data_IF_677357845110
#
_entry.id   IF_677357845110
#
_cell.length_a   1.000
_cell.length_b   1.000
_cell.length_c   1.000
_cell.angle_alpha   90.00
_cell.angle_beta   90.00
_cell.angle_gamma   90.00
#
_symmetry.space_group_name_H-M   'P 1'
#
loop_
_entity.id
_entity.type
_entity.pdbx_description
1 polymer ?
#
# COMPACT_ATOMS: atom_id res chain seq x y z
N UNK A 1 -46.85 0.53 -19.58
CA UNK A 1 -46.55 -0.95 -20.05
C UNK A 1 -45.06 -0.65 -19.83
N UNK A 2 -44.57 -1.68 -19.30
CA UNK A 2 -43.11 -2.11 -19.30
C UNK A 2 -41.76 -1.35 -19.47
N UNK A 3 -41.37 -0.67 -18.25
CA UNK A 3 -39.67 -0.93 -17.61
C UNK A 3 -39.09 -2.05 -18.30
N UNK A 4 -38.73 -1.65 -19.92
CA UNK A 4 -37.41 -2.86 -19.88
C UNK A 4 -36.53 -2.79 -18.21
N UNK A 5 -35.98 -4.06 -17.39
CA UNK A 5 -34.80 -3.66 -16.69
C UNK A 5 -33.77 -4.75 -17.65
N UNK A 6 -33.04 -3.54 -18.05
CA UNK A 6 -31.69 -4.36 -18.62
C UNK A 6 -31.02 -5.24 -17.96
N UNK A 7 -30.79 -6.48 -17.62
CA UNK A 7 -29.95 -7.36 -16.78
C UNK A 7 -28.68 -6.94 -17.49
N UNK A 8 -27.69 -7.27 -16.36
CA UNK A 8 -26.30 -7.50 -16.72
C UNK A 8 -25.59 -8.20 -17.46
N UNK A 9 -24.52 -8.15 -18.29
CA UNK A 9 -24.01 -8.90 -19.24
C UNK A 9 -23.88 -10.06 -19.10
N UNK A 10 -23.32 -10.39 -17.69
CA UNK A 10 -22.73 -11.66 -17.06
C UNK A 10 -23.25 -12.55 -16.48
N UNK A 11 -24.89 -12.93 -17.10
CA UNK A 11 -25.65 -13.92 -16.81
C UNK A 11 -25.90 -14.93 -18.17
N UNK A 12 -25.24 -14.44 -19.34
CA UNK A 12 -25.70 -15.21 -20.69
C UNK A 12 -24.13 -15.55 -21.42
N UNK A 13 -23.27 -16.74 -21.21
CA UNK A 13 -22.68 -17.30 -21.77
C UNK A 13 -22.10 -18.68 -21.14
N UNK A 14 -21.50 -19.65 -21.75
CA UNK A 14 -20.96 -20.78 -21.21
C UNK A 14 -19.83 -20.42 -21.32
N UNK A 15 -19.40 -20.93 -19.35
CA UNK A 15 -18.38 -20.19 -18.89
C UNK A 15 -16.47 -20.25 -19.64
N UNK A 16 -16.16 -19.11 -20.15
CA UNK A 16 -14.72 -19.12 -20.16
C UNK A 16 -13.51 -20.13 -19.36
N UNK A 17 -13.16 -20.62 -20.55
CA UNK A 17 -11.60 -21.82 -19.38
C UNK A 17 -11.09 -20.75 -18.45
N UNK A 18 -11.27 -20.79 -17.11
CA UNK A 18 -10.59 -20.26 -16.13
C UNK A 18 -9.11 -20.52 -16.01
N UNK A 19 -8.68 -18.90 -16.13
CA UNK A 19 -6.77 -19.48 -16.49
C UNK A 19 -6.57 -19.97 -14.84
N UNK A 20 -5.14 -20.68 -14.90
CA UNK A 20 -4.79 -21.59 -13.75
C UNK A 20 -4.73 -20.62 -12.36
N UNK A 21 -5.52 -20.99 -11.22
CA UNK A 21 -5.85 -20.42 -10.05
C UNK A 21 -4.91 -20.20 -9.38
N UNK A 22 -3.87 -18.47 -9.77
CA UNK A 22 -3.02 -18.17 -8.60
C UNK A 22 -3.87 -18.23 -7.36
N UNK A 23 -3.12 -18.38 -5.90
CA UNK A 23 -3.76 -19.03 -5.13
C UNK A 23 -4.42 -17.73 -4.56
N UNK A 24 -5.77 -18.14 -4.39
CA UNK A 24 -6.83 -16.85 -3.34
C UNK A 24 -6.42 -17.15 -1.77
N UNK A 25 -5.67 -16.47 -1.27
CA UNK A 25 -5.24 -15.98 -0.25
C UNK A 25 -6.05 -15.03 0.71
N UNK A 26 -7.86 -15.46 0.75
CA UNK A 26 -8.11 -14.59 1.54
C UNK A 26 -8.24 -15.83 2.83
N UNK A 27 -9.18 -15.42 3.89
CA UNK A 27 -8.65 -16.31 5.20
C UNK A 27 -9.43 -17.35 5.28
N UNK A 28 -8.95 -18.76 5.27
CA UNK A 28 -9.66 -20.02 5.35
C UNK A 28 -9.85 -20.11 7.33
N UNK A 29 -10.67 -19.69 7.85
CA UNK A 29 -10.92 -20.00 9.24
C UNK A 29 -12.13 -21.05 9.31
N UNK A 30 -10.83 -22.59 9.94
CA UNK A 30 -11.62 -24.04 10.26
C UNK A 30 -10.34 -24.37 9.71
N UNK A 31 -10.26 -25.60 10.67
CA UNK A 31 -10.16 -26.36 11.92
C UNK A 31 -9.19 -27.08 11.90
N UNK A 32 -8.92 -27.61 13.08
CA UNK A 32 -7.83 -28.49 13.38
C UNK A 32 -7.02 -29.18 12.38
N UNK A 33 -5.96 -29.69 12.86
CA UNK A 33 -5.03 -31.29 13.69
C UNK A 33 -4.00 -31.31 12.78
N UNK A 34 -2.84 -31.29 14.46
CA UNK A 34 -1.70 -32.16 14.20
C UNK A 34 -1.06 -32.67 13.48
N UNK A 35 0.48 -32.17 13.97
CA UNK A 35 1.59 -33.27 13.70
C UNK A 35 2.22 -33.27 12.03
N UNK A 36 3.66 -32.84 11.82
CA UNK A 36 4.70 -33.60 12.45
C UNK A 36 6.18 -32.67 12.01
N UNK A 37 7.14 -32.11 12.62
CA UNK A 37 8.42 -32.12 12.50
C UNK A 37 9.43 -33.49 11.85
N UNK A 38 9.63 -33.20 10.69
CA UNK A 38 11.38 -33.69 10.60
C UNK A 38 12.77 -32.77 10.67
N UNK A 39 13.33 -32.64 11.02
CA UNK A 39 14.64 -31.99 10.80
C UNK A 39 15.84 -32.94 10.01
N UNK A 40 16.75 -32.28 9.99
CA UNK A 40 18.39 -32.63 9.91
C UNK A 40 18.52 -33.48 8.30
N UNK A 41 19.94 -33.79 7.90
CA UNK A 41 21.46 -32.78 7.78
C UNK A 41 22.45 -33.12 6.72
N UNK A 42 22.89 -32.10 6.93
CA UNK A 42 24.31 -31.89 5.88
C UNK A 42 24.66 -33.65 5.14
N UNK A 43 25.39 -33.70 3.84
CA UNK A 43 26.62 -33.23 3.51
C UNK A 43 27.30 -33.79 2.13
N UNK A 44 28.08 -32.97 1.38
CA UNK A 44 29.44 -33.18 0.92
C UNK A 44 29.69 -34.90 -0.45
N UNK A 45 30.04 -34.15 -1.67
CA UNK A 45 30.46 -34.54 -2.60
C UNK A 45 31.24 -35.60 -3.28
N UNK A 46 31.17 -36.29 -4.42
CA UNK A 46 31.61 -36.39 -5.85
C UNK A 46 32.83 -37.96 -5.57
N UNK A 47 32.81 -38.32 -7.24
CA UNK A 47 32.54 -38.13 -8.39
C UNK A 47 32.15 -39.00 -9.07
N UNK A 48 32.39 -38.99 -10.61
CA UNK A 48 32.49 -39.90 -11.72
C UNK A 48 31.62 -40.89 -12.14
N UNK A 49 31.21 -40.92 -13.40
CA UNK A 49 30.98 -40.81 -14.84
C UNK A 49 29.62 -41.20 -15.78
N UNK A 50 29.68 -40.01 -16.93
CA UNK A 50 29.19 -40.30 -18.12
C UNK A 50 27.98 -41.36 -18.53
N UNK A 51 26.49 -40.96 -18.76
CA UNK A 51 26.53 -41.19 -19.95
C UNK A 51 25.54 -39.71 -21.00
N UNK A 52 25.84 -39.07 -21.79
CA UNK A 52 25.49 -37.73 -22.33
C UNK A 52 23.83 -37.71 -23.07
N UNK A 53 22.86 -36.85 -22.75
CA UNK A 53 22.16 -36.69 -23.23
C UNK A 53 21.37 -35.17 -22.97
N UNK A 54 21.72 -34.33 -24.30
CA UNK A 54 21.78 -32.72 -24.46
C UNK A 54 20.67 -32.21 -24.19
N UNK A 55 20.23 -32.10 -22.69
CA UNK A 55 19.28 -30.77 -22.42
C UNK A 55 19.57 -29.48 -22.46
N UNK A 56 19.63 -29.08 -23.84
CA UNK A 56 19.54 -27.67 -23.85
C UNK A 56 18.50 -26.70 -23.35
N UNK A 57 19.01 -26.12 -22.06
CA UNK A 57 18.31 -25.31 -21.49
C UNK A 57 17.90 -23.66 -22.78
N UNK A 58 16.57 -23.49 -22.79
CA UNK A 58 16.42 -22.52 -23.60
C UNK A 58 16.50 -21.38 -22.88
N UNK A 59 16.66 -20.55 -23.90
CA UNK A 59 17.24 -18.85 -23.34
C UNK A 59 16.31 -17.98 -22.54
N UNK A 60 15.74 -17.67 -21.95
CA UNK A 60 14.53 -16.65 -21.87
C UNK A 60 14.39 -15.52 -22.33
N UNK A 61 13.80 -16.01 -23.31
CA UNK A 61 13.29 -15.02 -24.60
C UNK A 61 12.06 -15.59 -25.66
N UNK A 62 10.91 -15.11 -24.64
CA UNK A 62 9.36 -15.02 -25.22
C UNK A 62 8.63 -14.57 -24.14
N UNK A 63 9.02 -13.66 -23.65
CA UNK A 63 7.59 -12.71 -22.75
C UNK A 63 6.61 -12.38 -23.69
N UNK A 64 5.74 -12.49 -23.66
CA UNK A 64 4.41 -11.68 -24.46
C UNK A 64 5.08 -10.10 -24.50
N UNK A 65 5.26 -9.69 -25.97
CA UNK A 65 5.83 -8.26 -26.27
C UNK A 65 3.81 -7.33 -26.16
N UNK A 66 3.88 -6.84 -25.23
CA UNK A 66 3.20 -5.27 -25.78
C UNK A 66 4.04 -4.74 -26.69
N UNK A 67 3.18 -4.40 -27.97
CA UNK A 67 3.19 -4.30 -28.94
C UNK A 67 3.65 -2.64 -28.30
N UNK A 68 4.76 -1.81 -29.20
CA UNK A 68 5.10 -0.33 -28.87
C UNK A 68 4.65 0.17 -29.99
N UNK A 69 3.48 0.60 -30.00
CA UNK A 69 3.11 2.11 -31.10
C UNK A 69 4.27 2.66 -31.85
N UNK A 70 4.05 3.06 -33.07
CA UNK A 70 5.20 3.98 -33.72
C UNK A 70 6.08 5.56 -33.26
N UNK A 71 7.16 5.07 -33.74
CA UNK A 71 8.29 6.33 -33.58
C UNK A 71 7.62 8.22 -34.22
N UNK A 72 7.82 8.94 -33.41
CA UNK A 72 7.96 10.28 -33.48
C UNK A 72 7.91 11.20 -32.20
N UNK A 73 8.93 11.89 -32.12
CA UNK A 73 9.10 13.00 -30.34
C UNK A 73 9.69 11.78 -29.46
N UNK A 74 10.49 12.12 -29.15
CA UNK A 74 11.60 11.76 -27.56
C UNK A 74 10.46 11.52 -26.93
N UNK A 75 10.03 10.90 -25.76
CA UNK A 75 8.85 10.76 -25.19
C UNK A 75 9.38 11.82 -23.66
N UNK A 76 9.29 12.96 -23.23
CA UNK A 76 9.50 13.78 -22.05
C UNK A 76 10.04 12.57 -20.76
N UNK A 77 10.81 13.52 -20.30
CA UNK A 77 11.66 12.55 -19.20
C UNK A 77 10.21 11.70 -18.66
N UNK A 78 10.76 10.71 -17.71
CA UNK A 78 9.21 9.97 -17.74
C UNK A 78 9.10 11.21 -16.24
N UNK A 79 7.99 11.40 -15.55
CA UNK A 79 7.80 12.31 -14.71
C UNK A 79 7.61 11.41 -13.41
N UNK A 80 8.56 11.60 -12.71
CA UNK A 80 8.48 10.84 -11.17
C UNK A 80 6.87 10.66 -10.56
N UNK A 81 6.95 9.40 -9.78
CA UNK A 81 5.24 9.54 -9.32
C UNK A 81 5.22 10.90 -8.47
N UNK A 82 3.90 10.97 -7.92
CA UNK A 82 3.61 12.38 -6.67
C UNK A 82 4.42 12.03 -5.98
N UNK A 83 4.53 10.95 -5.00
CA UNK A 83 5.14 10.94 -3.61
C UNK A 83 6.72 10.84 -3.75
N UNK A 84 7.47 10.57 -5.18
CA UNK A 84 8.39 10.99 -5.30
C UNK A 84 8.80 12.46 -5.59
N UNK A 85 8.10 12.98 -6.39
CA UNK A 85 8.07 14.44 -6.84
C UNK A 85 7.99 15.37 -5.11
N UNK A 86 6.95 14.82 -4.79
CA UNK A 86 6.97 15.74 -3.19
C UNK A 86 7.69 15.07 -2.22
N UNK A 87 8.50 14.55 -2.33
CA UNK A 87 10.13 14.52 -1.10
C UNK A 87 10.82 15.82 -1.18
N UNK A 88 11.29 16.75 -0.13
CA UNK A 88 12.21 17.47 -0.19
C UNK A 88 13.60 17.26 -0.42
N UNK A 89 14.18 18.05 -1.30
CA UNK A 89 15.90 17.99 -1.61
C UNK A 89 16.74 18.13 -0.26
N UNK A 90 15.80 19.49 0.71
CA UNK A 90 16.93 19.23 2.20
C UNK A 90 16.46 18.61 3.10
N UNK A 91 15.52 17.67 2.89
CA UNK A 91 15.02 16.84 4.25
C UNK A 91 15.46 16.64 5.60
N UNK A 92 16.80 15.80 5.12
CA UNK A 92 17.58 15.52 6.51
C UNK A 92 18.67 16.70 7.01
N UNK A 93 18.52 17.86 6.33
CA UNK A 93 18.98 19.35 7.11
C UNK A 93 18.06 19.97 7.47
N UNK A 94 16.96 19.82 7.15
CA UNK A 94 15.37 20.51 7.79
C UNK A 94 15.40 19.61 9.12
N UNK A 95 15.41 18.53 9.05
CA UNK A 95 15.03 17.51 10.40
C UNK A 95 16.00 18.11 11.27
N UNK A 96 17.45 18.08 10.60
CA UNK A 96 18.67 18.58 11.85
C UNK A 96 18.74 19.85 12.58
N UNK A 97 17.94 20.85 11.71
CA UNK A 97 17.86 22.44 12.14
C UNK A 97 16.67 22.18 13.27
N UNK A 98 15.23 21.81 12.99
CA UNK A 98 14.37 21.41 13.99
C UNK A 98 14.81 20.52 14.77
N UNK A 99 15.22 19.70 14.91
CA UNK A 99 15.66 18.91 16.59
C UNK A 99 16.94 19.48 17.04
N UNK A 100 17.92 20.56 16.05
CA UNK A 100 18.74 21.07 17.15
C UNK A 100 17.66 22.78 17.91
N UNK A 101 16.49 23.02 16.82
CA UNK A 101 16.19 24.44 17.53
C UNK A 101 14.84 24.20 18.88
N UNK A 102 15.11 22.81 19.71
CA UNK A 102 14.21 22.33 20.47
C UNK A 102 12.88 22.44 20.14
N UNK A 103 12.53 21.73 18.70
CA UNK A 103 11.32 21.68 17.98
C UNK A 103 10.33 23.24 17.81
N UNK A 104 11.13 24.25 18.08
CA UNK A 104 10.71 25.67 17.65
C UNK A 104 11.07 26.31 16.83
N UNK A 105 11.61 25.65 15.54
CA UNK A 105 12.32 25.93 14.00
C UNK A 105 10.91 25.60 13.12
N UNK A 106 10.82 26.29 12.26
CA UNK A 106 9.38 25.95 10.70
C UNK A 106 10.40 25.55 9.78
N UNK A 107 10.60 24.20 9.75
CA UNK A 107 10.84 23.55 8.38
C UNK A 107 10.45 24.41 7.60
N UNK A 108 11.82 24.84 6.42
CA UNK A 108 11.55 25.03 4.89
C UNK A 108 12.20 24.20 3.84
N UNK A 109 10.95 23.83 3.51
CA UNK A 109 11.25 22.39 2.50
C UNK A 109 11.37 22.94 0.90
N UNK A 110 12.38 22.41 0.31
CA UNK A 110 12.53 22.16 -1.19
C UNK A 110 12.16 21.47 -2.36
N UNK A 111 11.99 21.81 -2.91
CA UNK A 111 11.28 20.62 -4.43
C UNK A 111 11.76 20.86 -5.45
N UNK A 112 12.01 20.04 -6.42
CA UNK A 112 13.15 19.72 -7.54
C UNK A 112 11.94 20.60 -8.63
N UNK A 113 10.89 20.29 -8.69
CA UNK A 113 9.78 21.30 -9.44
C UNK A 113 9.28 21.78 -8.93
N UNK A 114 8.56 23.33 -9.70
CA UNK A 114 7.93 23.92 -9.29
C UNK A 114 6.34 23.25 -8.97
N UNK A 115 5.54 24.08 -7.63
CA UNK A 115 4.67 23.37 -7.05
C UNK A 115 3.58 22.69 -8.34
N UNK A 116 3.14 20.91 -8.74
CA UNK A 116 2.31 20.45 -9.12
C UNK A 116 0.83 21.02 -8.72
N UNK A 117 1.05 22.26 -9.01
CA UNK A 117 -0.40 23.48 -8.15
C UNK A 117 -1.87 22.50 -7.95
N UNK A 118 -2.20 22.16 -9.49
CA UNK A 118 -3.39 21.28 -9.41
C UNK A 118 -3.43 19.91 -9.06
N UNK A 119 -2.47 19.17 -8.44
CA UNK A 119 -2.33 18.02 -7.55
C UNK A 119 -2.59 18.52 -6.53
N UNK A 120 -1.60 19.23 -5.63
CA UNK A 120 -1.70 19.71 -4.38
C UNK A 120 -3.26 20.60 -3.92
N UNK A 121 -3.92 21.52 -5.38
CA UNK A 121 -5.29 21.44 -4.53
C UNK A 121 -6.12 20.63 -4.68
N UNK A 122 -5.97 19.20 -4.93
CA UNK A 122 -6.52 18.27 -4.45
C UNK A 122 -6.51 17.95 -3.27
N UNK A 123 -5.86 18.10 -2.81
CA UNK A 123 -5.14 17.59 -1.39
C UNK A 123 -5.12 18.61 -0.40
N UNK A 124 -5.08 19.75 -0.68
CA UNK A 124 -4.70 20.81 0.35
C UNK A 124 -5.93 21.17 1.24
N UNK A 125 -7.27 19.95 1.56
CA UNK A 125 -8.17 19.95 2.23
C UNK A 125 -8.48 18.79 3.21
N UNK A 126 -8.38 18.89 4.30
CA UNK A 126 -8.53 17.97 5.52
C UNK A 126 -9.76 17.74 5.91
N UNK A 127 -10.22 16.61 5.97
CA UNK A 127 -11.63 15.76 5.81
C UNK A 127 -11.56 15.29 7.21
N UNK A 128 -12.66 15.48 8.10
CA UNK A 128 -13.01 15.51 9.53
C UNK A 128 -14.18 14.18 10.08
N UNK A 129 -14.63 14.24 8.74
CA UNK A 129 -15.89 12.81 8.80
C UNK A 129 -15.27 11.95 10.17
N UNK A 130 -14.21 11.44 9.79
CA UNK A 130 -14.34 10.39 10.77
C UNK A 130 -13.08 10.17 11.82
N UNK A 131 -13.03 11.54 12.45
CA UNK A 131 -11.85 12.13 13.55
C UNK A 131 -12.22 11.70 15.10
N UNK A 132 -14.10 11.14 15.00
CA UNK A 132 -14.07 10.79 16.41
C UNK A 132 -13.60 8.94 16.11
N UNK A 133 -13.78 8.64 15.33
CA UNK A 133 -13.28 6.68 15.15
C UNK A 133 -11.67 6.88 15.06
N UNK A 134 -11.06 8.04 14.34
CA UNK A 134 -9.38 7.87 14.33
C UNK A 134 -9.27 8.11 16.39
N UNK A 135 -9.73 9.23 16.70
CA UNK A 135 -9.19 9.13 18.02
C UNK A 135 -9.42 7.69 19.03
N UNK A 136 -10.78 7.29 18.92
CA UNK A 136 -11.13 6.24 20.04
C UNK A 136 -10.77 4.77 19.39
N UNK A 137 -9.68 4.90 17.80
CA UNK A 137 -8.84 3.71 17.45
C UNK A 137 -7.08 3.71 18.66
N UNK A 138 -6.97 5.38 19.00
CA UNK A 138 -5.81 5.96 19.40
C UNK A 138 -5.62 5.43 20.55
N UNK A 139 -7.22 5.94 21.49
CA UNK A 139 -7.36 5.58 22.69
C UNK A 139 -7.05 4.37 22.85
N UNK A 140 -7.73 3.91 22.20
CA UNK A 140 -8.60 2.02 22.31
C UNK A 140 -6.96 1.29 22.59
N UNK A 141 -5.96 1.69 21.58
CA UNK A 141 -4.49 1.42 21.82
C UNK A 141 -3.54 1.60 22.57
N UNK A 142 -3.96 2.71 23.47
CA UNK A 142 -3.05 3.58 24.43
C UNK A 142 -3.77 3.07 25.69
N UNK A 143 -5.17 2.71 25.73
CA UNK A 143 -5.37 1.72 27.26
C UNK A 143 -5.12 0.70 27.24
N UNK A 144 -4.69 0.37 26.12
CA UNK A 144 -4.32 -1.32 26.27
C UNK A 144 -2.61 -1.64 26.43
N UNK A 145 -2.30 -0.44 26.01
CA UNK A 145 -0.68 -0.45 25.88
C UNK A 145 0.20 0.21 26.52
N UNK A 146 -0.25 1.18 27.21
CA UNK A 146 0.14 2.53 27.61
C UNK A 146 0.78 3.36 26.90
N UNK A 147 0.98 3.34 25.81
CA UNK A 147 1.99 4.18 25.09
C UNK A 147 2.24 3.30 23.42
N UNK A 148 2.59 4.40 22.10
CA UNK A 148 2.78 4.02 21.26
C UNK A 148 4.05 3.16 20.66
N UNK A 149 5.04 3.45 21.82
CA UNK A 149 6.16 2.64 21.51
C UNK A 149 5.55 1.48 22.38
N UNK A 150 5.28 0.78 23.22
CA UNK A 150 4.65 -0.22 23.86
C UNK A 150 4.56 -1.07 22.54
N UNK A 151 3.15 -0.43 22.08
CA UNK A 151 2.56 -1.08 21.10
C UNK A 151 3.56 -1.54 19.84
N UNK A 152 4.21 -0.76 19.16
CA UNK A 152 5.03 -0.65 18.25
C UNK A 152 5.71 -2.01 18.44
N UNK A 153 6.61 -1.84 19.38
CA UNK A 153 8.00 -3.06 20.12
C UNK A 153 6.81 -4.54 20.16
N UNK A 154 5.34 -4.55 20.77
CA UNK A 154 5.02 -5.69 20.68
C UNK A 154 4.55 -6.10 19.82
N UNK A 155 3.71 -5.37 18.75
CA UNK A 155 2.85 -6.12 17.85
C UNK A 155 3.72 -6.13 16.39
N UNK A 156 4.55 -5.41 16.72
CA UNK A 156 5.86 -5.03 15.21
C UNK A 156 6.71 -6.03 15.42
N UNK A 157 7.60 -6.09 16.47
CA UNK A 157 8.42 -7.01 16.99
C UNK A 157 9.89 -5.99 16.52
N UNK A 158 11.25 -6.85 16.37
CA UNK A 158 12.40 -6.14 16.21
C UNK A 158 12.49 -5.41 14.37
N UNK A 159 13.50 -4.43 14.02
CA UNK A 159 13.69 -4.59 12.91
C UNK A 159 14.34 -5.59 12.41
N UNK A 160 14.13 -5.64 10.71
CA UNK A 160 14.84 -6.26 10.01
C UNK A 160 16.11 -6.71 9.49
N UNK A 161 16.90 -7.23 9.83
CA UNK A 161 18.28 -7.18 8.58
C UNK A 161 17.52 -7.58 7.65
N UNK A 162 18.42 -6.55 6.49
CA UNK A 162 18.52 -6.71 5.31
C UNK A 162 18.25 -8.58 4.08
N UNK A 163 18.87 -9.33 4.93
CA UNK A 163 18.86 -10.68 4.49
C UNK A 163 17.60 -11.10 5.02
N UNK A 164 16.89 -11.05 6.01
CA UNK A 164 15.30 -11.53 6.43
C UNK A 164 14.65 -11.05 5.43
N UNK A 165 14.68 -9.31 5.39
CA UNK A 165 13.54 -8.86 4.96
C UNK A 165 13.76 -9.51 2.97
N UNK A 166 14.68 -9.65 2.77
CA UNK A 166 15.28 -10.30 1.13
C UNK A 166 14.14 -11.94 1.13
N UNK A 167 15.02 -12.74 2.36
CA UNK A 167 14.13 -14.11 2.09
C UNK A 167 12.57 -14.13 2.48
N UNK A 168 11.97 -13.09 3.58
CA UNK A 168 10.86 -13.00 3.35
C UNK A 168 9.88 -12.74 2.31
N UNK A 169 10.26 -11.59 1.51
CA UNK A 169 9.79 -11.07 0.25
C UNK A 169 9.71 -12.42 -0.79
N UNK A 170 10.88 -13.15 -0.94
CA UNK A 170 11.10 -13.96 -1.67
C UNK A 170 10.05 -15.57 -1.53
N UNK A 171 10.07 -15.45 -0.03
CA UNK A 171 9.29 -16.71 0.20
C UNK A 171 7.52 -16.05 -0.19
N UNK A 172 7.28 -14.67 -0.12
CA UNK A 172 5.83 -13.90 -0.12
C UNK A 172 5.83 -14.23 -2.03
N UNK A 173 6.36 -14.16 -2.37
CA UNK A 173 6.54 -14.16 -3.80
C UNK A 173 6.36 -15.05 -4.67
N UNK A 174 6.53 -16.16 -3.86
CA UNK A 174 6.65 -18.02 -4.17
C UNK A 174 5.90 -18.37 -3.88
N UNK A 175 4.91 -17.89 -2.64
CA UNK A 175 3.96 -18.58 -2.32
C UNK A 175 2.63 -17.48 -3.34
N UNK A 176 2.77 -16.72 -3.50
CA UNK A 176 1.57 -15.89 -4.31
C UNK A 176 1.98 -15.95 -5.86
N UNK A 177 2.73 -16.79 -6.16
CA UNK A 177 3.46 -17.23 -7.70
C UNK A 177 3.44 -16.02 -9.01
N UNK A 178 4.49 -15.31 -8.17
CA UNK A 178 4.80 -14.25 -8.96
C UNK A 178 6.09 -13.94 -8.85
N UNK A 179 6.90 -14.82 -8.79
CA UNK A 179 8.40 -14.56 -8.31
C UNK A 179 9.46 -14.02 -10.48
N UNK A 180 9.94 -13.13 -9.86
CA UNK A 180 10.55 -12.52 -11.22
C UNK A 180 9.38 -11.54 -11.79
N UNK A 181 8.18 -11.40 -11.61
CA UNK A 181 7.27 -10.64 -11.97
C UNK A 181 7.55 -9.22 -11.26
N UNK A 182 7.96 -9.17 -9.92
CA UNK A 182 8.06 -7.97 -9.29
C UNK A 182 9.47 -7.71 -9.18
N UNK A 183 10.22 -6.29 -9.50
CA UNK A 183 11.20 -6.47 -9.14
C UNK A 183 11.18 -5.26 -7.20
N UNK A 184 12.27 -5.89 -6.25
CA UNK A 184 11.98 -5.33 -5.22
C UNK A 184 13.47 -4.69 -4.73
N UNK A 185 13.27 -3.20 -4.44
CA UNK A 185 13.92 -2.34 -4.00
C UNK A 185 14.05 -2.40 -2.29
N UNK A 186 14.67 -2.14 -1.84
CA UNK A 186 15.22 -1.99 -0.56
C UNK A 186 15.69 -0.31 -0.29
N UNK A 187 15.23 0.46 0.78
CA UNK A 187 15.72 1.76 0.53
C UNK A 187 15.36 2.39 2.03
N UNK A 188 16.53 3.29 2.74
CA UNK A 188 16.57 4.17 3.89
C UNK A 188 16.02 5.44 3.77
N UNK A 189 15.30 5.90 2.55
CA UNK A 189 14.70 7.22 1.69
C UNK A 189 13.64 6.92 1.48
N UNK A 190 12.44 5.98 1.83
CA UNK A 190 11.27 5.87 1.34
C UNK A 190 11.03 6.46 2.58
N UNK A 191 9.65 7.54 2.47
CA UNK A 191 8.80 8.35 3.15
C UNK A 191 7.48 7.11 3.80
N UNK A 192 7.66 6.05 3.07
CA UNK A 192 5.76 5.33 3.20
C UNK A 192 6.87 3.89 4.03
N UNK A 193 6.15 3.13 4.07
CA UNK A 193 6.93 1.68 5.13
C UNK A 193 7.08 0.87 3.94
N UNK A 194 6.71 1.06 2.22
CA UNK A 194 6.57 0.67 1.09
C UNK A 194 5.81 1.37 0.10
N UNK A 195 6.12 1.28 -0.96
CA UNK A 195 5.57 1.63 -2.41
C UNK A 195 5.76 0.63 -3.56
N UNK A 196 4.11 -0.06 -4.17
CA UNK A 196 4.57 -0.11 -5.39
C UNK A 196 4.27 0.55 -6.57
N UNK A 197 5.32 0.74 -7.52
CA UNK A 197 5.19 1.79 -8.44
C UNK A 197 5.13 0.66 -10.07
N UNK A 198 4.59 1.55 -10.92
CA UNK A 198 5.12 0.48 -12.41
C UNK A 198 6.04 1.34 -12.77
N UNK A 199 7.62 1.01 -13.00
CA UNK A 199 8.43 2.25 -13.71
C UNK A 199 8.84 1.08 -14.62
N UNK A 200 9.15 2.10 -16.06
CA UNK A 200 9.43 1.01 -17.45
C UNK A 200 8.42 -0.15 -17.79
N UNK A 201 6.66 -0.32 -17.45
CA UNK A 201 5.98 -1.11 -17.76
C UNK A 201 6.76 -2.94 -16.81
N UNK A 202 7.47 -2.54 -15.40
CA UNK A 202 8.02 -3.38 -14.19
C UNK A 202 7.31 -2.85 -13.25
N UNK A 203 6.51 -3.87 -12.64
CA UNK A 203 6.30 -3.67 -11.08
C UNK A 203 6.89 -3.01 -10.27
N UNK A 204 7.65 -2.36 -9.61
CA UNK A 204 8.62 -2.46 -8.62
C UNK A 204 7.60 -2.41 -7.18
N UNK A 205 8.34 -2.81 -6.58
CA UNK A 205 8.40 -2.94 -4.64
C UNK A 205 9.66 -2.11 -4.06
N UNK A 206 9.32 -1.02 -3.54
CA UNK A 206 10.48 -0.27 -2.94
C UNK A 206 9.91 -0.39 -1.43
N UNK A 207 10.96 -0.76 -0.54
CA UNK A 207 10.57 -1.26 1.03
C UNK A 207 11.27 -0.33 1.69
N UNK A 208 10.97 0.54 2.69
CA UNK A 208 11.57 1.03 3.74
C UNK A 208 12.03 0.16 4.85
N UNK A 209 13.31 -0.18 5.20
CA UNK A 209 13.99 -0.76 6.22
C UNK A 209 13.92 -0.56 7.34
N UNK A 210 13.84 0.92 7.52
CA UNK A 210 13.47 0.92 9.29
C UNK A 210 12.02 0.91 9.46
N UNK A 211 11.09 0.70 8.69
CA UNK A 211 10.02 -0.24 8.77
C UNK A 211 9.37 -1.27 8.52
N UNK A 212 10.22 -1.81 8.25
CA UNK A 212 10.64 -3.80 8.13
C UNK A 212 10.52 -4.28 9.49
N UNK A 213 9.61 -4.66 10.06
CA UNK A 213 9.29 -5.41 11.39
C UNK A 213 9.05 -6.38 11.27
N UNK A 214 9.71 -7.71 12.20
CA UNK A 214 9.44 -9.13 12.34
C UNK A 214 7.47 -9.70 12.26
N UNK A 215 7.26 -8.88 12.96
CA UNK A 215 4.97 -8.90 12.79
C UNK A 215 4.79 -8.27 12.02
N UNK A 216 5.30 -7.39 11.36
CA UNK A 216 4.15 -6.18 10.45
C UNK A 216 4.85 -6.45 8.83
N UNK A 217 6.01 -6.80 8.71
CA UNK A 217 6.07 -7.21 7.09
C UNK A 217 5.72 -7.98 6.17
N UNK A 218 4.62 -9.15 6.56
CA UNK A 218 4.34 -9.53 5.87
C UNK A 218 2.85 -8.72 5.83
N UNK A 219 2.29 -8.19 6.38
CA UNK A 219 1.35 -7.54 6.42
C UNK A 219 1.36 -6.56 5.59
N UNK A 220 2.65 -5.75 5.20
CA UNK A 220 3.15 -4.81 4.25
C UNK A 220 3.23 -5.39 3.02
N UNK A 221 4.13 -7.09 2.87
CA UNK A 221 3.52 -7.86 1.65
C UNK A 221 2.61 -7.78 1.12
N UNK A 222 1.23 -8.23 1.73
CA UNK A 222 -0.13 -7.97 1.54
C UNK A 222 -0.87 -6.61 0.77
N UNK A 223 -0.38 -5.77 1.79
CA UNK A 223 -0.40 -4.41 1.25
C UNK A 223 -0.39 -4.39 0.00
N UNK A 224 0.88 -4.18 -0.44
CA UNK A 224 1.83 -3.83 -1.96
C UNK A 224 1.49 -5.03 -2.46
N UNK A 225 1.93 -6.22 -2.51
CA UNK A 225 1.71 -7.15 -3.37
C UNK A 225 0.06 -8.41 -3.76
N UNK A 226 -0.37 -8.57 -2.58
CA UNK A 226 -1.49 -9.04 -2.24
C UNK A 226 -2.69 -8.19 -2.47
N UNK A 227 -2.49 -6.86 -2.26
CA UNK A 227 -3.51 -6.05 -2.91
C UNK A 227 -2.82 -4.94 -4.13
N UNK A 228 -2.43 -4.27 -4.22
CA UNK A 228 -2.13 -3.43 -5.52
C UNK A 228 -1.81 -4.22 -6.30
N UNK A 229 -0.58 -4.63 -6.41
CA UNK A 229 -0.09 -5.85 -7.95
C UNK A 229 -0.84 -6.46 -8.60
N UNK A 230 -1.78 -7.74 -7.32
CA UNK A 230 -2.41 -9.18 -7.62
C UNK A 230 -3.75 -8.13 -8.03
N UNK A 231 -4.19 -7.18 -7.43
CA UNK A 231 -5.39 -6.42 -8.43
C UNK A 231 -5.10 -5.16 -9.54
N UNK A 232 -4.10 -4.69 -9.52
CA UNK A 232 -3.43 -4.41 -10.57
C UNK A 232 -3.61 -5.39 -11.99
N UNK A 233 -3.03 -6.42 -11.65
CA UNK A 233 -2.98 -7.74 -12.97
C UNK A 233 -4.47 -7.73 -13.19
N UNK A 234 -5.31 -7.96 -11.86
CA UNK A 234 -6.53 -8.48 -12.68
C UNK A 234 -7.34 -7.69 -13.12
N UNK A 235 -7.08 -6.17 -12.76
CA UNK A 235 -7.85 -4.96 -13.30
C UNK A 235 -7.37 -4.53 -14.77
N UNK A 236 -6.17 -5.50 -15.09
CA UNK A 236 -5.49 -5.30 -16.40
C UNK A 236 -6.65 -6.55 -17.95
N UNK A 237 -7.25 -7.34 -16.95
CA UNK A 237 -8.13 -8.28 -17.92
C UNK A 237 -9.72 -7.36 -17.53
N UNK A 238 -9.75 -6.72 -17.17
CA UNK A 238 -11.12 -5.89 -17.23
C UNK A 238 -11.22 -5.52 -18.44
N UNK A 239 -13.02 -5.15 -18.90
CA UNK A 239 -12.84 -4.51 -19.79
C UNK A 239 -13.17 -2.57 -19.30
N UNK A 240 -12.95 -2.25 -18.56
CA UNK A 240 -12.77 -1.16 -17.42
C UNK A 240 -11.20 -1.06 -17.26
N UNK A 241 -10.53 -1.72 -17.37
CA UNK A 241 -9.29 -1.11 -17.69
C UNK A 241 -8.73 -0.09 -17.60
N UNK A 242 -9.05 0.78 -18.53
CA UNK A 242 -8.88 1.89 -19.46
C UNK A 242 -9.49 3.26 -18.90
N UNK A 243 -9.17 4.01 -19.07
CA UNK A 243 -9.93 5.74 -18.51
C UNK A 243 -11.60 5.52 -19.17
N UNK A 244 -11.58 5.46 -20.64
CA UNK A 244 -12.69 5.13 -21.26
C UNK A 244 -13.56 3.80 -21.47
N UNK A 245 -13.00 2.97 -20.77
CA UNK A 245 -13.93 1.84 -20.11
C UNK A 245 -14.39 2.04 -18.74
N UNK A 246 -13.62 3.02 -17.98
CA UNK A 246 -14.13 2.91 -16.74
C UNK A 246 -15.60 4.08 -17.27
N UNK A 247 -15.39 4.70 -17.92
CA UNK A 247 -16.39 6.01 -18.27
C UNK A 247 -17.88 5.23 -18.91
N UNK A 248 -17.55 4.22 -19.67
CA UNK A 248 -18.39 3.73 -20.48
C UNK A 248 -19.18 2.51 -20.03
N UNK A 249 -18.35 1.89 -18.44
CA UNK A 249 -19.27 1.21 -17.46
C UNK A 249 -19.83 2.14 -15.83
N UNK A 250 -19.53 3.61 -16.14
CA UNK A 250 -20.07 4.30 -15.34
C UNK A 250 -19.41 4.26 -14.03
N UNK A 251 -18.14 3.69 -13.87
CA UNK A 251 -17.23 3.24 -13.18
C UNK A 251 -17.26 4.38 -11.72
N UNK A 252 -17.75 4.85 -10.96
CA UNK A 252 -17.03 5.48 -9.41
C UNK A 252 -15.26 5.13 -9.14
N UNK A 253 -14.48 6.60 -8.70
CA UNK A 253 -13.21 5.99 -7.89
C UNK A 253 -13.02 4.95 -7.27
N UNK A 254 -11.83 4.26 -7.54
CA UNK A 254 -11.75 2.79 -6.45
C UNK A 254 -10.65 3.41 -5.65
N UNK A 255 -10.11 4.38 -5.41
CA UNK A 255 -9.14 4.96 -4.94
C UNK A 255 -9.65 4.27 -3.22
N UNK A 256 -10.57 4.73 -2.76
CA UNK A 256 -10.94 4.86 -1.27
C UNK A 256 -11.06 2.94 -1.15
N UNK A 257 -11.43 2.44 -2.25
CA UNK A 257 -11.38 0.88 -1.46
C UNK A 257 -10.24 0.17 -2.23
N UNK A 258 -8.94 0.65 -2.89
CA UNK A 258 -8.23 0.31 -3.14
C UNK A 258 -6.89 0.51 -2.05
N UNK A 259 -7.30 1.37 -1.72
CA UNK A 259 -6.68 1.51 -0.23
C UNK A 259 -6.76 1.63 0.96
N UNK A 260 -7.83 1.83 1.50
CA UNK A 260 -8.66 0.86 1.95
C UNK A 260 -8.39 -0.59 2.16
N UNK A 261 -8.76 -1.38 1.14
CA UNK A 261 -8.82 -2.70 1.12
C UNK A 261 -7.49 -3.11 1.50
N UNK A 262 -6.02 -2.35 0.81
CA UNK A 262 -4.55 -2.64 1.62
C UNK A 262 -3.98 -2.60 2.84
N UNK A 263 -4.81 -1.43 3.34
CA UNK A 263 -5.09 -1.19 4.74
C UNK A 263 -5.52 -2.14 5.56
N UNK A 264 -6.50 -2.40 4.95
CA UNK A 264 -7.33 -3.70 6.04
C UNK A 264 -5.78 -4.86 5.87
N UNK A 265 -5.30 -5.01 4.59
CA UNK A 265 -5.06 -6.56 4.36
C UNK A 265 -3.56 -6.61 5.59
N UNK A 266 -2.85 -5.52 5.64
CA UNK A 266 -1.87 -5.05 6.17
C UNK A 266 -2.30 -5.61 7.71
N UNK A 267 -3.53 -5.57 8.43
CA UNK A 267 -3.72 -5.23 10.04
C UNK A 267 -3.98 -6.81 9.74
N UNK A 268 -5.12 -7.51 9.14
CA UNK A 268 -6.05 -8.06 9.51
C UNK A 268 -5.70 -9.54 9.65
N UNK A 269 -4.38 -10.28 9.84
CA UNK A 269 -3.75 -11.39 10.00
C UNK A 269 -2.76 -10.93 11.04
N UNK A 270 -2.41 -10.31 12.07
CA UNK A 270 -2.26 -9.77 12.91
C UNK A 270 -2.63 -10.52 14.04
N UNK A 271 -2.04 -11.00 15.33
CA UNK A 271 -2.67 -11.44 16.98
C UNK A 271 -3.29 -10.06 16.93
N UNK A 272 -3.04 -8.93 16.94
CA UNK A 272 -3.44 -7.31 17.44
C UNK A 272 -3.59 -6.91 16.17
N UNK A 273 -5.03 -6.76 15.81
CA UNK A 273 -4.98 -6.05 14.05
C UNK A 273 -5.96 -4.71 14.45
N UNK A 274 -5.18 -3.92 15.08
CA UNK A 274 -5.06 -2.02 15.50
C UNK A 274 -4.81 -1.41 14.29
N UNK A 275 -5.68 -0.64 13.93
CA UNK A 275 -5.88 0.44 12.55
C UNK A 275 -4.95 1.46 13.12
N UNK A 276 -4.35 1.63 13.92
CA UNK A 276 -3.08 2.98 14.68
C UNK A 276 -2.62 3.46 13.97
N UNK A 277 -1.78 3.38 12.82
CA UNK A 277 -1.13 3.91 11.09
C UNK A 277 -2.29 4.67 10.67
N UNK A 278 -3.58 4.15 10.16
CA UNK A 278 -4.64 4.74 9.66
C UNK A 278 -5.06 5.93 10.40
N UNK A 279 -5.47 5.82 11.42
CA UNK A 279 -5.80 6.78 12.37
C UNK A 279 -5.61 7.59 12.94
N UNK A 280 -4.01 7.31 13.20
CA UNK A 280 -3.09 8.45 13.59
C UNK A 280 -2.74 9.59 11.85
N UNK A 281 -2.58 8.75 10.93
CA UNK A 281 -2.22 9.56 9.72
C UNK A 281 -3.50 10.24 8.87
N UNK A 282 -4.83 9.77 9.47
CA UNK A 282 -5.98 10.63 9.45
C UNK A 282 -6.35 11.81 10.45
N UNK A 283 -5.29 11.58 11.87
CA UNK A 283 -5.50 12.97 12.47
C UNK A 283 -4.85 13.56 12.35
N UNK A 284 -3.79 13.15 12.03
CA UNK A 284 -2.67 14.57 11.81
C UNK A 284 -2.83 15.09 10.20
N UNK A 285 -3.43 14.40 9.71
CA UNK A 285 -3.62 15.25 8.34
C UNK A 285 -4.41 16.53 8.37
N UNK A 286 -5.78 16.09 9.33
CA UNK A 286 -7.16 17.12 9.57
C UNK A 286 -6.31 18.03 10.61
N UNK A 287 -5.52 17.87 11.04
CA UNK A 287 -4.95 18.89 12.21
C UNK A 287 -4.14 19.84 11.58
N UNK A 288 -3.39 19.48 10.94
CA UNK A 288 -2.37 19.73 9.92
C UNK A 288 -3.20 21.07 9.30
N UNK A 289 -4.16 21.05 8.91
CA UNK A 289 -4.96 22.19 8.07
C UNK A 289 -4.93 23.18 8.61
N UNK A 290 -4.71 23.79 9.82
CA UNK A 290 -4.83 24.73 10.83
C UNK A 290 -3.76 24.56 11.82
N UNK A 291 -2.45 23.99 11.39
CA UNK A 291 -1.21 24.49 12.38
C UNK A 291 0.27 24.17 11.59
N UNK A 292 0.79 25.06 12.29
CA UNK A 292 2.00 25.24 11.64
C UNK A 292 3.01 23.44 12.05
N UNK A 293 3.96 23.68 11.60
CA UNK A 293 4.86 21.98 11.73
C UNK A 293 5.00 22.35 12.92
N UNK A 294 5.72 23.20 13.80
CA UNK A 294 6.10 23.06 15.19
C UNK A 294 5.09 22.82 15.98
N UNK A 295 3.87 23.41 15.79
CA UNK A 295 2.74 23.40 16.40
C UNK A 295 2.37 21.69 16.15
N UNK A 296 1.33 21.09 15.57
CA UNK A 296 1.52 19.61 14.98
C UNK A 296 2.19 18.87 15.19
N UNK A 297 3.81 19.02 15.45
CA UNK A 297 4.63 17.82 15.79
C UNK A 297 4.61 18.01 17.39
N UNK A 298 4.43 18.97 18.13
CA UNK A 298 4.00 19.14 19.87
C UNK A 298 2.67 18.56 20.06
N UNK A 299 1.44 18.78 19.19
CA UNK A 299 0.62 18.41 19.36
C UNK A 299 0.10 16.88 18.91
N UNK A 300 0.57 16.24 18.55
CA UNK A 300 0.70 14.92 18.28
C UNK A 300 1.87 13.86 19.37
N UNK A 301 2.33 14.81 19.89
CA UNK A 301 3.21 14.57 21.17
C UNK A 301 2.10 13.41 22.50
N UNK A 302 0.84 14.03 22.13
CA UNK A 302 -0.14 13.17 23.18
C UNK A 302 0.06 11.62 22.94
N UNK A 303 -0.04 11.38 21.69
CA UNK A 303 -0.22 10.33 21.38
C UNK A 303 1.02 9.03 20.71
N UNK A 304 2.25 10.18 20.38
CA UNK A 304 3.18 9.64 20.35
C UNK A 304 4.59 9.95 21.08
N UNK A 305 5.42 9.64 21.80
CA UNK A 305 6.30 10.26 22.75
C UNK A 305 7.68 10.21 21.56
N UNK A 306 7.94 9.54 20.57
CA UNK A 306 9.29 9.09 20.07
C UNK A 306 9.26 10.13 18.75
N UNK A 307 10.27 11.44 18.91
CA UNK A 307 10.22 12.55 17.88
C UNK A 307 10.81 12.55 16.37
N UNK A 308 11.28 10.71 16.19
CA UNK A 308 11.54 10.66 14.95
C UNK A 308 9.96 10.15 14.24
N UNK A 309 9.65 9.59 15.16
CA UNK A 309 8.43 9.29 14.17
C UNK A 309 6.86 10.39 14.06
N UNK A 310 7.21 11.36 15.33
CA UNK A 310 6.29 12.57 14.90
C UNK A 310 6.61 13.16 14.04
N UNK A 311 8.39 13.33 13.70
CA UNK A 311 9.00 14.27 12.66
C UNK A 311 8.14 13.33 11.21
N UNK A 312 8.09 12.21 11.13
CA UNK A 312 7.47 11.76 9.64
C UNK A 312 6.10 11.66 9.51
N UNK A 313 5.34 11.48 10.75
CA UNK A 313 3.88 11.85 10.55
C UNK A 313 3.63 13.42 9.73
N UNK A 314 4.08 14.35 10.33
CA UNK A 314 4.12 15.55 10.46
C UNK A 314 4.69 16.26 9.06
N UNK A 315 5.97 15.49 8.39
CA UNK A 315 6.28 15.48 6.96
C UNK A 315 5.34 15.24 6.44
N UNK A 316 4.77 14.04 6.60
CA UNK A 316 3.74 13.37 5.17
C UNK A 316 2.57 14.31 5.53
N UNK A 317 1.96 14.96 6.09
CA UNK A 317 0.55 15.80 6.45
C UNK A 317 1.36 17.22 5.77
N UNK A 318 2.13 17.48 5.70
CA UNK A 318 2.52 19.00 5.04
C UNK A 318 3.68 18.78 4.08
N UNK A 319 4.00 17.65 3.38
CA UNK A 319 4.63 17.44 1.83
C UNK A 319 3.78 18.26 1.00
N UNK A 320 4.93 18.82 0.09
CA UNK A 320 4.35 19.81 -0.61
C UNK A 320 4.26 21.51 -0.57
N UNK A 321 4.26 21.39 0.76
CA UNK A 321 4.40 23.46 1.25
C UNK A 321 6.31 23.65 1.32
N UNK A 322 6.34 24.78 0.72
CA UNK A 322 7.95 25.38 1.17
C UNK A 322 7.72 25.70 2.62
N UNK A 323 6.68 26.64 2.69
CA UNK A 323 7.00 27.36 3.94
C UNK A 323 5.98 26.50 4.92
N UNK A 324 6.70 25.90 5.91
CA UNK A 324 5.71 24.84 7.10
C UNK A 324 4.97 25.79 7.99
N UNK A 325 5.25 27.05 8.29
CA UNK A 325 4.96 27.83 9.09
C UNK A 325 3.54 28.17 9.14
N UNK A 326 3.15 28.16 7.70
CA UNK A 326 1.73 28.19 7.23
C UNK A 326 0.34 27.60 7.31
N UNK A 327 -0.30 27.32 7.60
CA UNK A 327 -1.43 26.01 7.99
C UNK A 327 -2.03 25.95 6.81
N UNK A 328 -2.30 24.65 6.55
CA UNK A 328 -2.17 23.56 5.36
C UNK A 328 -2.07 22.19 5.37
N UNK A 329 -2.36 21.35 4.52
CA UNK A 329 -2.40 20.23 4.54
C UNK A 329 -2.24 19.09 3.21
N UNK A 330 -1.05 18.34 3.52
CA UNK A 330 -1.46 17.36 1.61
C UNK A 330 -2.23 15.96 2.45
N UNK A 331 -3.41 16.26 2.01
CA UNK A 331 -4.76 14.55 2.69
C UNK A 331 -4.63 13.49 1.95
N UNK A 332 -3.86 13.04 1.37
CA UNK A 332 -3.82 11.77 0.45
C UNK A 332 -3.25 10.41 1.59
N UNK A 333 -3.31 10.87 2.49
CA UNK A 333 -2.87 10.04 3.40
C UNK A 333 -4.47 9.40 4.48
N UNK A 334 -5.18 10.68 4.13
CA UNK A 334 -7.27 9.89 5.02
C UNK A 334 -7.28 8.93 4.07
N UNK A 335 -7.04 8.68 3.10
CA UNK A 335 -7.78 7.47 2.16
C UNK A 335 -7.91 6.34 2.55
N UNK A 336 -6.75 6.10 3.47
CA UNK A 336 -6.94 5.03 4.30
C UNK A 336 -7.45 4.65 5.44
N UNK A 337 -8.05 5.14 5.99
CA UNK A 337 -9.14 5.13 7.23
C UNK A 337 -10.26 5.09 6.59
N UNK A 338 -10.75 6.52 6.02
CA UNK A 338 -11.59 6.62 4.90
C UNK A 338 -12.65 5.08 4.15
N UNK A 339 -11.45 4.79 3.93
CA UNK A 339 -11.23 3.29 2.80
C UNK A 339 -11.79 2.47 3.81
N UNK A 340 -10.69 2.18 4.85
CA UNK A 340 -11.63 1.37 5.55
C UNK A 340 -12.61 1.13 6.31
N UNK A 341 -12.77 2.01 6.96
CA UNK A 341 -14.54 2.40 7.81
C UNK A 341 -15.70 2.14 6.45
N UNK A 342 -15.41 2.82 5.15
CA UNK A 342 -16.52 2.20 4.23
C UNK A 342 -16.30 1.13 4.17
N UNK A 343 -15.26 0.17 4.00
CA UNK A 343 -15.27 -1.35 3.75
C UNK A 343 -15.85 -2.21 4.77
N UNK A 344 -16.01 -1.72 6.23
CA UNK A 344 -15.85 -2.23 7.11
C UNK A 344 -17.52 -1.89 7.48
N UNK A 345 -18.23 -0.96 7.14
CA UNK A 345 -19.52 -0.45 7.23
C UNK A 345 -20.31 -1.54 6.34
N UNK A 346 -19.51 -1.98 4.99
CA UNK A 346 -20.45 -2.77 4.05
C UNK A 346 -20.22 -4.34 4.45
N UNK A 347 -18.94 -4.30 5.23
CA UNK A 347 -18.32 -5.79 5.16
C UNK A 347 -19.33 -7.18 5.37
N UNK A 348 -20.66 -7.17 5.67
CA UNK A 348 -21.82 -8.33 5.67
C UNK A 348 -22.18 -8.55 4.47
N UNK A 349 -21.94 -7.62 3.63
CA UNK A 349 -22.57 -7.71 1.90
C UNK A 349 -22.01 -7.74 0.98
N UNK A 350 -20.10 -7.51 0.98
CA UNK A 350 -19.07 -7.58 0.15
C UNK A 350 -19.02 -9.25 0.35
N UNK A 351 -18.66 -9.63 -0.62
CA UNK A 351 -18.24 -10.74 -1.74
C UNK A 351 -16.56 -10.63 -1.27
N UNK A 352 -15.82 -10.74 -0.53
CA UNK A 352 -14.26 -10.06 -0.48
C UNK A 352 -13.63 -11.16 -1.36
N UNK A 353 -13.68 -12.04 -1.74
CA UNK A 353 -13.01 -13.01 -2.83
C UNK A 353 -13.16 -12.66 -4.52
N UNK A 354 -14.76 -11.83 -4.91
CA UNK A 354 -15.00 -11.51 -6.17
C UNK A 354 -14.41 -9.97 -5.57
N UNK A 355 -14.87 -9.10 -4.62
CA UNK A 355 -13.46 -8.07 -4.56
C UNK A 355 -12.30 -7.97 -5.05
N UNK A 356 -11.52 -9.01 -4.51
CA UNK A 356 -10.03 -9.30 -4.68
C UNK A 356 -10.03 -9.75 -6.22
N UNK A 357 -10.79 -10.65 -6.68
CA UNK A 357 -10.83 -11.05 -8.18
C UNK A 357 -11.25 -9.98 -9.22
N UNK A 358 -11.91 -8.95 -9.26
CA UNK A 358 -12.40 -8.00 -10.63
C UNK A 358 -11.54 -6.84 -10.03
N UNK A 359 -10.30 -6.71 -9.69
CA UNK A 359 -9.50 -5.61 -9.84
C UNK A 359 -9.78 -4.59 -9.13
N UNK A 360 -9.79 -3.24 -9.75
CA UNK A 360 -9.68 -1.88 -8.90
C UNK A 360 -11.04 -1.27 -9.62
N UNK A 361 -12.35 -2.40 -8.40
CA UNK A 361 -13.53 -1.40 -8.70
C UNK A 361 -14.02 -0.56 -7.48
N UNK A 362 -14.94 0.14 -7.43
CA UNK A 362 -14.85 0.73 -5.57
C UNK A 362 -15.93 -0.25 -5.38
N UNK A 363 -16.12 -0.63 -3.73
CA UNK A 363 -17.16 -1.14 -3.05
C UNK A 363 -18.25 -0.66 -2.96
N UNK A 364 -18.84 0.15 -3.39
CA UNK A 364 -20.23 0.71 -4.28
C UNK A 364 -20.77 0.11 -4.91
N UNK A 365 -20.05 -0.85 -5.78
CA UNK A 365 -20.45 -1.52 -7.04
C UNK A 365 -20.77 -2.75 -6.60
N UNK A 366 -20.53 -3.49 -5.59
CA UNK A 366 -20.48 -4.99 -4.72
C UNK A 366 -21.46 -4.79 -4.58
N UNK A 367 -22.04 -3.84 -3.76
CA UNK A 367 -23.31 -3.97 -2.56
C UNK A 367 -24.71 -3.72 -3.33
N UNK A 368 -24.49 -3.00 -4.93
CA UNK A 368 -25.55 -3.35 -6.37
C UNK A 368 -25.40 -4.72 -6.16
N UNK A 369 -24.54 -5.25 -6.50
CA UNK A 369 -25.12 -6.81 -7.20
C UNK A 369 -25.26 -7.67 -5.77
N UNK A 370 -25.32 -7.52 -4.90
CA UNK A 370 -25.78 -8.27 -3.69
C UNK A 370 -27.13 -7.99 -3.11
N UNK A 371 -27.75 -7.06 -3.52
CA UNK A 371 -29.13 -6.66 -3.39
C UNK A 371 -30.33 -7.33 -4.19
N UNK A 372 -31.33 -8.37 -3.90
CA UNK A 372 -32.10 -9.43 -4.79
C UNK A 372 -32.96 -8.19 -5.03
#
# INVERSE_FOLDING_TARGET
EERKILQPPWRSGPAAPSPPMRSLTSPSLAGGSWMRRSESTCSVNYPLSLRAGRGRMRPASSLPHIARGAEGVAPPPPRPCLLVALRPLNLEQEKLAFFQSDFSYEPQFEYAQPEPRGVLDKYRDGAGLFLEQAVGIMECVLRKFGSYEHFEEVTGGGVLPKSQVWAAVRKYLQKEGCVGEVVVRLSDELLSQAVMVVESCRPTLTINLGGARQHWLEGMLRHEIGTHYLRGVNNSLQPWASADGRKQFGLKPANPTEEGLASLHSVLLRKQPYLWRAALLYYTVFHAASMSFSQLFGHIARFVHDPDVRWEYCLRAKRGQTDTSQPGCFSKDQVYLDGILRILRHRRNIDFKMLTSLGKVSVNILVLVNCP
#
